data_IF_547236481191
#
_entry.id   IF_547236481191
#
_cell.length_a   1.000
_cell.length_b   1.000
_cell.length_c   1.000
_cell.angle_alpha   90.00
_cell.angle_beta   90.00
_cell.angle_gamma   90.00
#
_symmetry.space_group_name_H-M   'P 1'
#
loop_
_entity.id
_entity.type
_entity.pdbx_description
1 polymer ?
#
# COMPACT_ATOMS: atom_id res chain seq x y z
N UNK A 1 20.36 -9.23 -9.11
CA UNK A 1 20.47 -8.24 -7.91
C UNK A 1 19.60 -7.11 -8.45
N UNK A 2 20.11 -6.21 -9.06
CA UNK A 2 19.01 -4.85 -9.22
C UNK A 2 17.48 -5.05 -9.62
N UNK A 3 17.65 -6.40 -10.47
CA UNK A 3 16.15 -6.69 -11.02
C UNK A 3 15.05 -7.03 -9.66
N UNK A 4 15.96 -7.92 -9.04
CA UNK A 4 15.16 -8.36 -8.02
C UNK A 4 14.71 -7.31 -6.70
N UNK A 5 15.67 -6.14 -6.80
CA UNK A 5 15.26 -5.10 -6.25
C UNK A 5 13.53 -4.46 -6.73
N UNK A 6 14.11 -4.12 -7.89
CA UNK A 6 13.27 -3.29 -8.77
C UNK A 6 11.91 -4.02 -9.05
N UNK A 7 12.10 -5.65 -9.08
CA UNK A 7 10.92 -6.51 -8.95
C UNK A 7 9.65 -6.68 -7.18
N UNK A 8 10.45 -6.52 -6.33
CA UNK A 8 10.36 -6.36 -5.08
C UNK A 8 9.41 -5.06 -4.57
N UNK A 9 10.14 -4.38 -5.22
CA UNK A 9 9.57 -2.67 -4.75
C UNK A 9 7.87 -2.58 -5.36
N UNK A 10 8.18 -3.41 -6.98
CA UNK A 10 6.93 -3.35 -7.75
C UNK A 10 6.03 -4.30 -7.33
N UNK A 11 6.34 -5.09 -6.45
CA UNK A 11 5.61 -6.51 -6.19
C UNK A 11 4.66 -5.78 -4.61
N UNK A 12 5.67 -4.68 -3.77
CA UNK A 12 4.69 -4.48 -2.93
C UNK A 12 3.97 -3.78 -3.22
N UNK A 13 3.96 -2.47 -3.96
CA UNK A 13 2.86 -1.87 -4.74
C UNK A 13 2.04 -2.64 -5.62
N UNK A 14 2.23 -3.63 -6.04
CA UNK A 14 1.03 -4.53 -6.48
C UNK A 14 0.40 -5.38 -5.93
N UNK A 15 0.82 -5.70 -4.69
CA UNK A 15 0.06 -6.63 -3.59
C UNK A 15 -0.71 -5.32 -2.82
N UNK A 16 -0.39 -4.14 -2.22
CA UNK A 16 -0.97 -3.03 -1.84
C UNK A 16 -2.44 -2.80 -2.79
N UNK A 17 -1.84 -2.68 -4.13
CA UNK A 17 -3.14 -2.10 -5.25
C UNK A 17 -4.35 -3.15 -5.11
N UNK A 18 -4.16 -4.80 -5.24
CA UNK A 18 -4.96 -5.49 -5.25
C UNK A 18 -5.24 -5.64 -4.19
N UNK A 19 -5.09 -5.65 -2.72
CA UNK A 19 -5.74 -5.31 -1.50
C UNK A 19 -6.56 -4.30 -1.23
N UNK A 20 -6.64 -3.12 -2.13
CA UNK A 20 -7.47 -2.47 -1.82
C UNK A 20 -8.72 -2.47 -2.24
N UNK A 21 -9.85 -1.63 -2.04
CA UNK A 21 -11.06 -2.09 -3.30
C UNK A 21 -10.72 -1.46 -4.30
N UNK A 22 -11.68 -2.36 -5.23
CA UNK A 22 -11.25 -1.96 -6.98
C UNK A 22 -11.38 -0.16 -7.13
N UNK A 23 -11.96 0.38 -6.77
CA UNK A 23 -12.99 1.40 -7.01
C UNK A 23 -11.41 2.39 -6.43
N UNK A 24 -10.31 1.65 -5.36
CA UNK A 24 -9.16 2.78 -5.23
C UNK A 24 -7.90 2.23 -5.61
N UNK A 25 -7.97 1.58 -6.68
CA UNK A 25 -6.92 0.70 -6.77
C UNK A 25 -6.56 1.67 -8.57
N UNK A 26 -7.06 2.28 -9.36
CA UNK A 26 -6.08 3.19 -10.47
C UNK A 26 -5.78 4.31 -9.48
N UNK A 27 -6.31 4.92 -8.36
CA UNK A 27 -5.72 6.07 -7.67
C UNK A 27 -4.71 5.93 -6.45
N UNK A 28 -4.11 4.72 -6.40
CA UNK A 28 -2.54 4.50 -5.56
C UNK A 28 -1.80 4.66 -6.57
N UNK A 29 -0.90 5.55 -6.40
CA UNK A 29 0.75 5.90 -6.69
C UNK A 29 1.95 5.28 -6.23
N UNK A 30 2.07 4.65 -5.13
CA UNK A 30 2.73 3.90 -5.04
C UNK A 30 2.48 3.03 -3.29
N UNK A 31 3.48 2.18 -3.24
CA UNK A 31 3.59 1.99 -1.70
C UNK A 31 4.76 1.42 -1.06
N UNK A 32 5.47 1.75 0.00
CA UNK A 32 6.55 1.76 0.57
C UNK A 32 6.31 1.21 1.62
N UNK A 33 7.16 0.59 2.27
CA UNK A 33 7.47 0.02 3.77
C UNK A 33 7.91 0.78 4.59
N UNK A 34 7.95 1.59 5.38
CA UNK A 34 8.99 2.19 5.82
C UNK A 34 9.35 1.26 7.52
N UNK A 35 9.88 0.52 8.12
CA UNK A 35 9.92 0.00 9.43
C UNK A 35 9.04 -1.19 9.61
N UNK A 36 8.33 -0.70 10.63
CA UNK A 36 6.51 -1.78 10.99
C UNK A 36 5.42 -0.95 10.44
N UNK A 37 5.85 0.15 9.38
CA UNK A 37 4.80 0.76 9.14
C UNK A 37 4.55 0.66 7.12
N UNK A 38 3.26 0.82 6.74
CA UNK A 38 3.01 0.61 5.36
C UNK A 38 2.65 1.83 5.31
N UNK A 39 3.42 2.85 3.86
CA UNK A 39 2.98 3.88 3.62
C UNK A 39 2.54 4.01 1.89
N UNK A 40 1.26 4.33 2.02
CA UNK A 40 0.43 3.86 0.64
C UNK A 40 0.10 5.92 0.37
N UNK A 41 0.69 5.90 -0.74
CA UNK A 41 0.58 7.04 -0.99
C UNK A 41 -0.04 7.01 -2.41
N UNK A 42 -1.51 8.30 -2.09
CA UNK A 42 -2.91 8.13 -2.94
C UNK A 42 -2.51 9.43 -3.77
N UNK A 43 -2.93 9.52 -5.06
CA UNK A 43 -3.08 10.65 -5.82
C UNK A 43 -4.15 12.08 -5.27
N UNK A 44 -5.18 11.73 -4.87
CA UNK A 44 -5.77 12.62 -3.64
C UNK A 44 -6.02 12.74 -2.31
N UNK A 45 -6.51 13.28 -1.41
CA UNK A 45 -6.74 13.17 -0.60
C UNK A 45 -8.06 12.92 -0.37
N UNK A 46 -9.28 12.86 -0.96
CA UNK A 46 -10.69 12.29 -1.30
C UNK A 46 -10.54 10.44 -0.76
N UNK A 47 -9.30 9.92 -1.08
CA UNK A 47 -9.73 8.36 -0.79
C UNK A 47 -8.86 8.09 0.21
N UNK A 48 -7.86 8.94 0.88
CA UNK A 48 -7.49 8.74 2.29
C UNK A 48 -8.10 8.02 3.54
N UNK A 49 -10.22 8.65 3.65
CA UNK A 49 -10.55 8.24 4.57
C UNK A 49 -11.35 6.70 4.36
N UNK A 50 -11.08 6.05 2.96
CA UNK A 50 -11.67 4.73 2.51
C UNK A 50 -10.37 4.09 2.61
N UNK A 51 -9.14 4.28 2.26
CA UNK A 51 -8.15 3.81 2.85
C UNK A 51 -7.80 3.34 4.28
N UNK A 52 -8.06 4.46 5.02
CA UNK A 52 -7.83 4.31 6.20
C UNK A 52 -9.16 3.54 6.88
N UNK A 53 -10.30 3.37 6.50
CA UNK A 53 -11.34 2.42 6.87
C UNK A 53 -11.43 0.73 6.33
N UNK A 54 -10.50 0.80 5.29
CA UNK A 54 -10.28 -0.74 4.68
C UNK A 54 -8.56 -1.10 5.43
N UNK A 55 -7.75 -0.40 6.48
CA UNK A 55 -6.27 -0.76 6.27
C UNK A 55 -6.50 -1.82 7.01
N UNK A 56 -7.31 -2.25 7.58
CA UNK A 56 -7.24 -3.41 8.23
C UNK A 56 -7.00 -4.89 7.41
N UNK A 57 -8.05 -4.50 6.95
CA UNK A 57 -8.29 -5.55 5.45
C UNK A 57 -7.05 -6.00 4.64
N UNK A 58 -6.22 -4.99 4.69
CA UNK A 58 -5.12 -4.78 3.54
C UNK A 58 -3.93 -4.99 4.35
N UNK A 59 -4.15 -4.69 5.74
CA UNK A 59 -2.78 -5.74 6.48
C UNK A 59 -2.61 -6.97 6.32
N UNK A 60 -4.18 -7.39 6.99
CA UNK A 60 -4.63 -8.42 6.49
C UNK A 60 -4.02 -9.67 5.15
N UNK A 61 -4.52 -8.69 4.37
CA UNK A 61 -4.58 -9.78 3.08
C UNK A 61 -2.54 -9.65 2.61
N UNK A 62 -2.24 -8.47 3.20
CA UNK A 62 -0.27 -7.92 3.15
C UNK A 62 -0.01 -9.51 3.82
N UNK A 63 -0.45 -9.78 4.79
CA UNK A 63 0.28 -10.51 6.37
C UNK A 63 -0.06 -12.10 5.09
N UNK A 64 -0.98 -12.61 5.01
CA UNK A 64 -1.32 -13.59 4.60
C UNK A 64 -0.69 -13.90 3.54
N UNK A 65 -0.76 -12.94 2.41
CA UNK A 65 0.70 -13.26 1.36
C UNK A 65 2.04 -13.00 1.38
N UNK A 66 2.47 -13.35 2.84
CA UNK A 66 3.74 -13.50 3.41
C UNK A 66 4.91 -12.14 3.45
N UNK A 67 3.78 -11.02 3.69
CA UNK A 67 4.70 -9.63 3.97
C UNK A 67 5.00 -9.82 5.97
N UNK A 68 6.25 -9.25 6.33
CA UNK A 68 6.27 -9.10 7.72
C UNK A 68 4.71 -8.24 8.35
N UNK A 69 4.70 -9.12 9.36
CA UNK A 69 3.66 -7.54 9.95
C UNK A 69 3.32 -6.27 9.74
N UNK A 70 2.72 -5.72 9.56
CA UNK A 70 2.11 -3.93 9.63
C UNK A 70 1.81 -3.37 10.90
N UNK A 71 2.45 -2.52 11.19
CA UNK A 71 1.98 -2.08 13.02
C UNK A 71 1.08 -0.93 11.99
N UNK A 72 1.37 -0.46 11.29
CA UNK A 72 0.24 1.37 11.18
C UNK A 72 0.31 1.31 9.31
N UNK A 73 -0.84 1.52 8.80
CA UNK A 73 -0.62 1.92 7.65
C UNK A 73 -1.04 3.71 7.34
N UNK A 74 0.35 4.36 7.18
CA UNK A 74 0.11 5.54 6.57
C UNK A 74 -0.35 6.14 5.62
N UNK A 75 -1.43 6.98 5.23
CA UNK A 75 -1.63 7.24 4.01
C UNK A 75 -1.39 8.35 3.83
N UNK A 76 -0.46 8.92 2.38
CA UNK A 76 -0.26 10.14 2.34
C UNK A 76 -0.68 10.48 0.62
N UNK A 77 -0.87 11.69 0.38
CA UNK A 77 -1.06 12.29 -0.43
C UNK A 77 0.09 12.65 -1.59
N UNK A 78 0.27 12.12 -2.61
CA UNK A 78 1.03 12.86 -3.93
C UNK A 78 0.85 14.58 -3.32
N UNK A 79 2.26 15.40 -3.13
CA UNK A 79 1.99 16.76 -3.49
C UNK A 79 2.20 16.83 -4.83
N UNK A 80 1.85 18.21 -4.98
CA UNK A 80 1.91 19.05 -5.78
C UNK A 80 3.77 19.62 -6.37
#
# INVERSE_FOLDING_TARGET
>A
ALEKRAAAAQSLTERVRLGLAEALRPHLVAAARRGDNLVVVMDSAAWTPRVRYGAQSLKERLESGGEPAVDKVVVKVRGK
#
